data_IF_107618794227
#
_entry.id   IF_107618794227
#
_cell.length_a   1.000
_cell.length_b   1.000
_cell.length_c   1.000
_cell.angle_alpha   90.00
_cell.angle_beta   90.00
_cell.angle_gamma   90.00
#
_symmetry.space_group_name_H-M   'P 1'
#
loop_
_entity.id
_entity.type
_entity.pdbx_description
1 polymer ?
#
# COMPACT_ATOMS: atom_id res chain seq x y z
N UNK A 1 -20.77 39.79 21.04
CA UNK A 1 -19.94 38.33 21.02
C UNK A 1 -20.67 37.03 21.06
N UNK A 2 -21.09 36.73 19.72
CA UNK A 2 -21.71 35.24 19.68
C UNK A 2 -20.99 34.33 20.32
N UNK A 3 -21.67 33.78 21.68
CA UNK A 3 -21.35 32.33 21.49
C UNK A 3 -21.85 31.17 20.95
N UNK A 4 -20.93 31.15 19.54
CA UNK A 4 -20.51 30.32 18.72
C UNK A 4 -21.12 29.13 19.49
N UNK A 5 -21.76 28.05 18.73
CA UNK A 5 -22.72 26.27 19.82
C UNK A 5 -21.42 25.90 20.08
N UNK A 6 -20.47 26.06 21.02
CA UNK A 6 -19.18 25.37 21.84
C UNK A 6 -19.48 24.00 22.31
N UNK A 7 -20.78 23.77 22.37
CA UNK A 7 -21.19 22.08 22.79
C UNK A 7 -21.28 21.41 21.64
N UNK A 8 -21.89 21.86 20.34
CA UNK A 8 -21.64 21.47 19.09
C UNK A 8 -20.38 21.45 18.41
N UNK A 9 -19.31 22.06 18.30
CA UNK A 9 -18.48 22.18 18.07
C UNK A 9 -17.03 20.93 18.87
N UNK A 10 -17.54 20.78 20.52
CA UNK A 10 -17.22 19.93 21.13
C UNK A 10 -17.18 18.58 20.43
N UNK A 11 -18.59 18.35 20.73
CA UNK A 11 -19.43 17.23 20.25
C UNK A 11 -18.92 16.24 18.91
N UNK A 12 -18.76 17.04 18.00
CA UNK A 12 -17.86 16.81 16.57
C UNK A 12 -17.01 16.61 16.28
N UNK A 13 -15.78 17.39 17.50
CA UNK A 13 -15.04 17.06 17.39
C UNK A 13 -14.50 15.74 18.40
N UNK A 14 -15.21 15.36 19.09
CA UNK A 14 -14.74 14.58 19.82
C UNK A 14 -14.79 13.33 19.13
N UNK A 15 -16.14 13.44 18.57
CA UNK A 15 -16.56 12.01 17.76
C UNK A 15 -15.97 11.77 16.96
N UNK A 16 -15.19 12.94 15.72
CA UNK A 16 -14.31 12.41 15.22
C UNK A 16 -12.79 12.01 15.69
N UNK A 17 -12.42 12.89 16.57
CA UNK A 17 -11.21 11.92 17.39
C UNK A 17 -11.21 10.77 18.09
N UNK A 18 -11.89 10.53 18.04
CA UNK A 18 -11.94 9.06 18.92
C UNK A 18 -12.05 8.09 17.71
N UNK A 19 -12.42 8.60 16.36
CA UNK A 19 -12.58 7.08 15.13
C UNK A 19 -12.01 6.89 14.54
N UNK A 20 -10.30 7.69 14.46
CA UNK A 20 -9.24 6.91 13.74
C UNK A 20 -9.39 5.69 13.68
N UNK A 21 -9.65 4.60 14.28
CA UNK A 21 -9.95 3.10 14.31
C UNK A 21 -11.01 2.89 13.36
N UNK A 22 -11.87 3.10 13.12
CA UNK A 22 -13.10 2.68 11.87
C UNK A 22 -12.72 3.30 11.25
N UNK A 23 -12.06 4.99 11.06
CA UNK A 23 -11.64 5.18 9.48
C UNK A 23 -10.84 4.19 9.08
N UNK A 24 -9.57 3.54 9.63
CA UNK A 24 -8.31 2.57 9.45
C UNK A 24 -8.92 1.20 9.01
N UNK A 25 -9.95 0.89 9.56
CA UNK A 25 -11.23 -0.36 9.41
C UNK A 25 -11.37 -0.41 7.97
N UNK A 26 -12.35 1.29 7.85
CA UNK A 26 -12.92 0.88 6.68
C UNK A 26 -12.23 1.08 5.20
N UNK A 27 -10.95 1.68 5.66
CA UNK A 27 -10.30 2.10 4.52
C UNK A 27 -9.47 0.43 4.71
N UNK A 28 -8.92 -0.16 5.22
CA UNK A 28 -8.00 -1.39 4.98
C UNK A 28 -9.70 -2.59 4.52
N UNK A 29 -10.24 -2.29 4.39
CA UNK A 29 -11.53 -3.61 4.42
C UNK A 29 -11.89 -3.83 2.64
N UNK A 30 -11.54 -2.34 2.14
CA UNK A 30 -12.22 -1.96 0.75
C UNK A 30 -10.99 -2.19 0.24
N UNK A 31 -9.82 -2.13 0.08
CA UNK A 31 -9.09 -2.25 -0.79
C UNK A 31 -8.30 -3.36 -0.52
N UNK A 32 -7.86 -4.62 -1.71
CA UNK A 32 -7.75 -5.79 -1.66
C UNK A 32 -5.66 -6.17 -1.05
N UNK A 33 -5.03 -4.68 -1.35
CA UNK A 33 -3.72 -4.69 -1.15
C UNK A 33 -3.69 -4.06 0.38
N UNK A 34 -4.20 -3.29 0.43
CA UNK A 34 -4.20 -2.64 1.73
C UNK A 34 -4.71 -3.40 3.06
N UNK A 35 -5.93 -4.56 3.14
CA UNK A 35 -6.60 -6.03 3.42
C UNK A 35 -5.61 -6.74 3.88
N UNK A 36 -4.88 -7.08 2.71
CA UNK A 36 -3.44 -8.29 2.78
C UNK A 36 -2.34 -7.73 3.91
N UNK A 37 -1.93 -6.34 3.46
CA UNK A 37 -1.21 -5.71 4.59
C UNK A 37 -1.45 -5.27 5.92
N UNK A 38 -2.57 -5.37 6.49
CA UNK A 38 -3.19 -5.46 7.62
C UNK A 38 -3.51 -6.85 8.32
N UNK A 39 -4.10 -7.68 7.46
CA UNK A 39 -3.90 -9.18 7.95
C UNK A 39 -2.72 -9.91 8.29
N UNK A 40 -1.71 -9.14 7.48
CA UNK A 40 -0.10 -9.82 7.68
C UNK A 40 0.46 -8.76 8.56
N UNK A 41 -0.10 -7.58 9.66
CA UNK A 41 0.69 -6.80 10.01
C UNK A 41 1.88 -5.83 9.87
N UNK A 42 2.00 -5.69 8.64
CA UNK A 42 2.75 -5.43 7.51
C UNK A 42 2.05 -3.28 7.60
N UNK A 43 1.74 -3.01 8.61
CA UNK A 43 0.85 -1.69 8.84
C UNK A 43 1.69 -1.40 10.37
N UNK A 44 3.45 -0.38 10.12
CA UNK A 44 3.97 -0.09 11.37
C UNK A 44 3.57 1.61 11.53
N UNK A 45 3.65 1.26 12.36
CA UNK A 45 3.42 2.69 13.34
C UNK A 45 4.56 2.94 13.63
N UNK A 46 5.30 4.62 13.48
CA UNK A 46 6.54 4.88 13.71
C UNK A 46 6.44 5.94 14.44
N UNK A 47 6.99 6.48 15.82
CA UNK A 47 7.08 7.25 16.89
C UNK A 47 7.33 8.92 15.92
N UNK A 48 8.13 8.99 15.14
CA UNK A 48 8.87 10.07 14.44
C UNK A 48 10.22 9.73 13.46
N UNK A 49 10.71 10.47 12.52
CA UNK A 49 12.08 10.90 12.06
C UNK A 49 11.78 11.93 10.83
N UNK A 50 12.75 11.67 9.80
CA UNK A 50 12.77 12.42 8.83
C UNK A 50 12.14 11.51 7.81
N UNK A 51 12.51 10.43 7.70
CA UNK A 51 12.46 9.35 6.22
C UNK A 51 11.78 7.82 7.30
N UNK A 52 11.46 7.43 6.11
CA UNK A 52 11.37 5.85 6.90
C UNK A 52 12.51 5.02 6.31
N UNK A 53 13.30 3.93 6.98
CA UNK A 53 14.64 3.43 6.54
C UNK A 53 14.13 2.06 7.29
N UNK A 54 14.89 1.04 6.35
CA UNK A 54 14.99 -0.18 5.89
C UNK A 54 16.42 -0.31 5.75
N UNK A 55 17.21 -1.30 6.84
CA UNK A 55 18.25 -2.04 6.32
C UNK A 55 18.82 -2.97 5.52
N UNK A 56 19.45 -3.27 4.39
CA UNK A 56 19.16 -4.05 3.12
C UNK A 56 20.57 -4.86 3.18
N UNK A 57 20.77 -6.51 3.51
CA UNK A 57 21.67 -6.70 3.18
C UNK A 57 21.84 -7.21 1.96
N UNK A 58 23.12 -7.06 1.41
CA UNK A 58 22.90 -6.83 -0.24
C UNK A 58 24.62 -7.61 -0.46
N UNK A 59 25.38 -8.06 0.24
CA UNK A 59 26.67 -8.85 0.21
C UNK A 59 27.01 -9.59 0.97
N UNK A 60 27.09 -10.67 0.66
CA UNK A 60 27.77 -12.00 1.49
C UNK A 60 28.65 -12.00 1.86
N UNK A 61 29.30 -12.26 2.99
CA UNK A 61 30.66 -11.83 3.59
C UNK A 61 31.68 -13.11 2.96
N UNK A 62 32.35 -12.55 2.18
CA UNK A 62 33.60 -13.57 1.50
C UNK A 62 34.98 -14.00 2.60
N UNK A 63 34.88 -14.08 3.44
CA UNK A 63 35.05 -14.76 4.85
C UNK A 63 34.80 -16.07 4.86
N UNK A 64 33.68 -16.57 4.95
CA UNK A 64 32.66 -17.88 5.01
C UNK A 64 32.57 -18.74 3.81
N UNK A 65 34.11 -19.27 3.65
CA UNK A 65 34.04 -20.49 2.95
C UNK A 65 35.11 -21.43 3.68
N UNK A 66 35.53 -22.44 2.78
CA UNK A 66 35.96 -23.83 3.05
C UNK A 66 37.50 -23.30 3.59
N UNK A 67 38.15 -23.80 4.43
CA UNK A 67 39.51 -23.29 4.85
C UNK A 67 40.02 -24.94 4.63
N UNK A 68 41.06 -25.09 4.99
CA UNK A 68 42.10 -26.14 4.95
C UNK A 68 42.92 -26.27 6.67
N UNK A 69 42.95 -27.37 7.05
CA UNK A 69 43.96 -27.11 8.42
C UNK A 69 44.76 -26.04 8.83
N UNK A 70 45.01 -25.47 8.05
CA UNK A 70 46.35 -24.36 8.34
C UNK A 70 46.40 -23.18 7.17
N UNK A 71 44.74 -23.07 7.14
CA UNK A 71 44.43 -21.81 5.89
C UNK A 71 44.42 -20.62 7.21
N UNK A 72 45.30 -19.49 6.68
CA UNK A 72 44.85 -18.36 7.37
C UNK A 72 43.04 -17.63 7.10
N UNK A 73 42.46 -17.35 8.03
CA UNK A 73 41.16 -16.71 7.89
C UNK A 73 40.94 -15.24 7.95
N UNK A 74 40.72 -14.69 6.71
CA UNK A 74 41.45 -13.72 6.15
C UNK A 74 39.48 -13.03 7.00
N UNK A 75 39.90 -11.77 7.41
CA UNK A 75 39.38 -11.48 8.15
C UNK A 75 38.94 -9.79 7.91
N UNK A 76 38.20 -9.38 6.43
CA UNK A 76 38.17 -8.18 5.79
C UNK A 76 36.71 -7.38 6.72
N UNK A 77 37.32 -6.48 6.67
CA UNK A 77 35.55 -5.46 7.12
C UNK A 77 35.04 -5.44 5.63
N UNK A 78 33.41 -5.25 5.71
CA UNK A 78 32.76 -5.58 4.23
C UNK A 78 31.84 -4.75 4.91
N UNK A 79 31.70 -3.96 4.02
CA UNK A 79 30.17 -3.07 3.98
C UNK A 79 29.32 -3.74 3.24
N UNK A 80 28.36 -4.58 3.99
CA UNK A 80 27.55 -5.49 3.74
C UNK A 80 26.27 -4.99 3.81
N UNK A 81 25.78 -4.23 4.40
CA UNK A 81 24.89 -3.76 4.65
C UNK A 81 24.75 -2.15 3.89
N UNK A 82 23.66 -1.80 3.61
CA UNK A 82 22.97 -0.30 3.19
C UNK A 82 21.83 -0.41 3.69
N UNK A 83 21.14 0.89 3.01
CA UNK A 83 20.02 1.16 4.00
C UNK A 83 19.13 2.24 3.21
N UNK A 84 18.00 1.64 2.46
CA UNK A 84 17.12 2.14 1.77
C UNK A 84 16.16 2.77 2.44
N UNK A 85 16.09 4.09 2.40
CA UNK A 85 14.96 5.48 2.64
C UNK A 85 14.10 5.95 1.93
N UNK A 86 13.18 6.40 2.62
CA UNK A 86 11.54 6.67 1.97
C UNK A 86 11.29 7.89 2.45
N UNK A 87 10.81 8.78 1.44
CA UNK A 87 10.03 9.81 2.46
C UNK A 87 8.90 9.88 3.00
N UNK A 88 8.36 10.62 4.03
CA UNK A 88 7.34 10.76 4.40
C UNK A 88 6.48 11.72 3.69
N UNK A 89 4.84 10.79 3.41
CA UNK A 89 4.16 11.82 2.32
C UNK A 89 3.02 11.72 3.46
N UNK A 90 2.28 12.83 2.62
CA UNK A 90 0.91 13.32 3.26
C UNK A 90 0.07 13.25 2.78
N UNK A 91 -0.92 12.38 3.09
CA UNK A 91 -3.02 12.68 2.53
C UNK A 91 -3.21 13.33 2.94
N UNK A 92 -4.18 14.17 3.26
CA UNK A 92 -5.07 15.28 3.79
C UNK A 92 -6.35 15.37 3.14
N UNK A 93 -7.50 15.68 3.72
CA UNK A 93 -8.84 16.64 3.37
C UNK A 93 -9.47 17.42 4.07
N UNK A 94 -9.97 18.14 3.78
CA UNK A 94 -10.67 19.23 4.22
C UNK A 94 -12.54 18.86 4.68
N UNK A 95 -12.46 18.84 5.20
CA UNK A 95 -14.34 18.39 6.22
C UNK A 95 -14.62 19.68 6.21
N UNK A 96 -15.78 20.50 5.40
CA UNK A 96 -16.49 21.48 5.47
C UNK A 96 -18.03 21.79 5.81
N UNK A 97 -18.08 22.39 7.08
CA UNK A 97 -19.58 22.88 8.18
C UNK A 97 -19.96 23.84 7.64
N UNK A 98 -21.41 24.10 6.79
CA UNK A 98 -22.03 24.89 6.66
C UNK A 98 -22.13 26.20 8.18
N UNK A 99 -22.18 27.17 8.38
CA UNK A 99 -23.01 27.83 9.61
C UNK A 99 -24.11 28.04 9.00
N UNK A 100 -24.40 28.17 7.90
CA UNK A 100 -26.09 28.18 7.41
C UNK A 100 -26.83 26.32 7.44
N UNK A 101 -26.22 25.88 7.58
CA UNK A 101 -26.78 24.37 7.48
C UNK A 101 -26.63 23.96 9.17
N UNK A 102 -25.81 24.45 10.19
CA UNK A 102 -25.39 24.53 11.77
C UNK A 102 -26.84 25.94 12.12
N UNK A 103 -27.12 26.19 11.48
CA UNK A 103 -27.50 27.75 12.28
C UNK A 103 -29.82 26.86 11.92
N UNK A 104 -29.62 26.35 10.76
CA UNK A 104 -30.68 25.43 10.44
C UNK A 104 -31.21 24.40 11.02
N UNK A 105 -30.26 23.64 11.44
CA UNK A 105 -30.66 22.37 12.11
C UNK A 105 -30.31 22.30 13.62
N UNK A 106 -29.94 23.40 14.06
CA UNK A 106 -29.78 24.08 15.55
C UNK A 106 -31.56 24.09 16.44
N UNK A 107 -32.36 23.88 15.89
CA UNK A 107 -33.49 23.79 16.23
C UNK A 107 -33.42 22.21 17.03
N UNK A 108 -32.98 21.11 16.76
CA UNK A 108 -32.82 19.88 17.07
C UNK A 108 -31.43 19.03 17.97
N UNK A 109 -31.01 18.76 18.63
CA UNK A 109 -30.33 18.23 19.29
C UNK A 109 -29.94 16.78 18.05
N UNK A 110 -31.34 16.08 17.57
CA UNK A 110 -30.65 15.10 16.96
C UNK A 110 -30.48 15.25 15.75
N UNK A 111 -30.69 16.63 15.06
CA UNK A 111 -30.73 17.26 13.40
C UNK A 111 -28.88 17.17 13.92
N UNK A 112 -28.40 18.07 14.75
CA UNK A 112 -27.04 18.33 14.84
C UNK A 112 -26.42 17.27 14.76
N UNK A 113 -26.79 16.11 15.49
CA UNK A 113 -25.96 14.71 15.46
C UNK A 113 -26.24 14.29 14.59
N UNK A 114 -27.15 14.32 13.93
CA UNK A 114 -27.05 13.56 12.43
C UNK A 114 -26.55 14.24 11.00
N UNK A 115 -26.20 15.48 11.35
CA UNK A 115 -25.50 16.71 10.58
C UNK A 115 -23.82 15.63 11.06
N UNK A 116 -23.19 15.93 11.68
CA UNK A 116 -21.63 15.56 12.14
C UNK A 116 -21.47 13.88 11.85
N UNK A 117 -22.54 13.25 11.89
CA UNK A 117 -22.54 11.56 11.31
C UNK A 117 -22.15 11.75 9.65
N UNK A 118 -23.12 12.28 9.31
CA UNK A 118 -22.91 12.43 7.45
C UNK A 118 -21.80 13.27 7.26
N UNK A 119 -21.30 14.11 7.55
CA UNK A 119 -20.03 14.84 7.40
C UNK A 119 -18.59 13.84 7.63
N UNK A 120 -18.84 13.20 8.86
CA UNK A 120 -17.98 11.72 9.40
C UNK A 120 -17.92 10.57 7.99
N UNK A 121 -19.01 10.08 8.05
CA UNK A 121 -19.44 9.26 6.67
C UNK A 121 -18.93 9.69 5.65
N UNK A 122 -18.90 10.73 5.36
CA UNK A 122 -18.63 11.04 3.59
C UNK A 122 -16.94 11.62 3.96
N UNK A 123 -16.12 11.86 4.88
CA UNK A 123 -14.80 12.27 4.91
C UNK A 123 -14.22 10.77 4.74
N UNK A 124 -15.05 9.77 5.54
CA UNK A 124 -14.37 8.22 5.78
C UNK A 124 -14.37 7.63 4.37
N UNK A 125 -15.59 7.57 3.74
CA UNK A 125 -15.46 7.17 2.06
C UNK A 125 -14.42 8.05 1.34
N UNK A 126 -14.17 9.14 2.08
CA UNK A 126 -13.78 9.93 0.49
C UNK A 126 -12.20 9.55 1.15
N UNK A 127 -11.65 9.62 2.26
CA UNK A 127 -10.25 8.89 2.65
C UNK A 127 -9.67 7.72 2.02
N UNK A 128 -11.14 6.71 1.86
CA UNK A 128 -11.25 5.23 1.87
C UNK A 128 -10.50 5.28 -0.10
N UNK A 129 -10.99 5.45 -0.58
CA UNK A 129 -11.28 5.99 -2.05
C UNK A 129 -9.40 6.73 -2.07
N UNK A 130 -9.60 7.83 -2.20
CA UNK A 130 -7.65 8.33 -1.73
C UNK A 130 -6.62 7.64 -1.48
N UNK A 131 -6.49 6.92 -0.31
CA UNK A 131 -6.01 5.25 0.35
C UNK A 131 -5.56 4.51 -0.90
N UNK A 132 -6.51 4.68 -1.27
CA UNK A 132 -6.50 3.19 -1.56
C UNK A 132 -6.41 3.53 -3.41
N UNK A 133 -6.46 4.89 -3.91
CA UNK A 133 -5.37 5.18 -5.01
C UNK A 133 -4.30 5.30 -4.58
N UNK A 134 -3.80 6.19 -3.15
CA UNK A 134 -2.27 6.16 -3.09
C UNK A 134 -1.90 4.93 -3.63
N UNK A 135 -1.64 4.17 -3.10
CA UNK A 135 -1.04 2.50 -2.65
C UNK A 135 -0.91 2.19 -4.15
N UNK A 136 -1.48 2.68 -5.22
CA UNK A 136 -0.84 2.25 -6.65
C UNK A 136 -0.79 3.22 -7.25
N UNK A 137 -0.24 4.27 -6.62
CA UNK A 137 0.46 5.33 -7.28
C UNK A 137 1.80 4.85 -8.07
N UNK A 138 2.06 5.73 -8.87
CA UNK A 138 3.48 5.10 -9.96
C UNK A 138 4.42 6.21 -9.05
N UNK A 139 4.21 7.05 -8.11
CA UNK A 139 5.50 7.64 -7.54
C UNK A 139 5.82 9.08 -8.50
N UNK A 140 4.93 9.20 -9.54
CA UNK A 140 5.43 10.50 -10.57
C UNK A 140 5.55 11.68 -10.37
N UNK A 141 4.54 11.76 -9.39
CA UNK A 141 4.10 13.70 -8.58
C UNK A 141 5.06 13.51 -7.06
N UNK A 142 5.60 14.28 -6.63
CA UNK A 142 6.86 14.61 -5.90
C UNK A 142 5.71 13.87 -4.58
N UNK A 143 4.35 14.51 -4.71
CA UNK A 143 3.29 15.01 -3.22
C UNK A 143 2.99 12.85 -3.39
N UNK A 144 2.68 12.56 -4.26
CA UNK A 144 2.23 11.41 -3.80
C UNK A 144 2.90 10.55 -2.99
N UNK A 145 1.99 9.18 -2.34
CA UNK A 145 2.82 7.97 -1.97
C UNK A 145 3.23 7.47 -3.27
N UNK A 146 4.57 6.35 -2.36
CA UNK A 146 5.48 5.66 -3.36
C UNK A 146 4.58 4.44 -3.66
N UNK A 147 3.58 4.28 -3.89
CA UNK A 147 2.78 3.23 -4.61
C UNK A 147 3.32 1.83 -5.32
N UNK A 148 2.55 0.35 -4.99
CA UNK A 148 3.62 -0.53 -5.79
C UNK A 148 3.65 -0.68 -6.99
N UNK A 149 3.01 0.19 -8.06
CA UNK A 149 4.11 0.41 -9.44
C UNK A 149 5.11 1.17 -9.05
N UNK A 150 5.54 1.80 -8.27
CA UNK A 150 6.62 3.03 -7.78
C UNK A 150 7.83 1.92 -7.61
N UNK A 151 7.03 1.25 -6.75
CA UNK A 151 8.56 0.02 -5.66
C UNK A 151 8.62 -1.34 -7.13
N UNK A 152 7.94 -1.62 -7.62
CA UNK A 152 7.75 -2.91 -8.88
C UNK A 152 7.84 -2.36 -10.52
N UNK A 153 8.75 -1.41 -11.21
CA UNK A 153 8.49 -0.88 -12.46
C UNK A 153 8.76 -1.81 -13.27
N UNK A 154 8.14 -0.83 -14.37
CA UNK A 154 7.66 -1.92 -15.26
C UNK A 154 9.11 -2.06 -16.40
N UNK A 155 10.49 -1.29 -16.18
CA UNK A 155 12.07 -1.14 -16.40
C UNK A 155 12.27 -1.06 -15.01
N UNK A 156 12.96 -2.43 -14.76
CA UNK A 156 14.05 -2.64 -13.56
C UNK A 156 15.57 -2.32 -14.30
N UNK A 157 15.90 -1.11 -13.00
CA UNK A 157 17.09 -0.31 -13.45
C UNK A 157 17.14 0.78 -14.14
N UNK A 158 15.99 1.69 -13.82
CA UNK A 158 15.80 2.81 -14.27
C UNK A 158 16.48 4.36 -13.55
N UNK A 159 15.56 3.55 -12.35
CA UNK A 159 15.38 4.88 -11.00
C UNK A 159 16.00 4.42 -10.07
N UNK A 160 16.03 5.22 -9.60
CA UNK A 160 15.83 5.70 -7.90
C UNK A 160 14.76 4.96 -6.78
N UNK A 161 14.90 3.90 -6.22
CA UNK A 161 13.79 3.26 -5.29
C UNK A 161 14.27 3.47 -4.03
N UNK A 162 14.11 3.95 -2.89
CA UNK A 162 14.28 4.05 -1.58
C UNK A 162 15.78 4.90 -1.00
N UNK A 163 16.15 5.45 -1.96
CA UNK A 163 17.47 6.40 -2.21
C UNK A 163 18.32 5.43 -2.66
N UNK A 164 18.31 4.07 -3.21
CA UNK A 164 19.33 3.26 -3.95
C UNK A 164 19.13 3.25 -5.87
N UNK A 165 20.65 3.54 -5.79
CA UNK A 165 19.65 3.63 -7.80
C UNK A 165 20.03 2.29 -8.30
N UNK A 166 18.92 2.02 -8.89
CA UNK A 166 19.08 0.53 -9.91
C UNK A 166 19.31 0.72 -10.94
N UNK A 167 19.60 1.66 -11.20
CA UNK A 167 20.97 1.88 -12.56
C UNK A 167 22.07 1.49 -12.66
N UNK A 168 22.71 1.57 -11.71
CA UNK A 168 23.93 1.02 -11.40
C UNK A 168 24.25 -0.23 -11.30
N UNK A 169 25.08 -0.75 -11.96
CA UNK A 169 25.41 -2.31 -12.40
C UNK A 169 25.64 -3.26 -10.65
N UNK A 170 26.22 -2.25 -9.37
CA UNK A 170 26.44 -2.95 -8.87
C UNK A 170 25.33 -3.33 -7.95
N UNK A 171 24.17 -2.68 -8.05
CA UNK A 171 22.63 -3.02 -6.96
C UNK A 171 21.79 -3.76 -8.10
N UNK A 172 22.26 -4.65 -9.26
CA UNK A 172 21.53 -6.03 -9.08
C UNK A 172 20.56 -6.19 -8.68
N UNK A 173 20.94 -6.65 -7.32
CA UNK A 173 20.00 -7.31 -6.28
C UNK A 173 18.98 -5.94 -5.62
N UNK A 174 18.73 -5.03 -5.99
CA UNK A 174 17.74 -4.05 -5.99
C UNK A 174 16.43 -4.02 -6.87
N UNK A 175 16.35 -4.75 -7.54
CA UNK A 175 15.44 -5.13 -9.04
C UNK A 175 14.30 -5.96 -9.11
N UNK A 176 12.99 -5.06 -9.28
CA UNK A 176 11.98 -6.27 -9.27
C UNK A 176 12.14 -7.32 -10.05
N UNK A 177 11.41 -8.14 -10.40
CA UNK A 177 11.11 -8.62 -11.56
C UNK A 177 10.80 -8.60 -12.74
N UNK A 178 10.71 -8.61 -13.91
CA UNK A 178 9.75 -8.72 -15.03
C UNK A 178 9.58 -9.91 -15.92
N UNK A 179 8.39 -10.33 -16.08
CA UNK A 179 7.84 -10.78 -17.57
C UNK A 179 8.13 -10.26 -18.54
N UNK A 180 7.92 -11.27 -19.31
CA UNK A 180 7.34 -11.06 -20.97
C UNK A 180 6.24 -10.58 -21.53
N UNK A 181 6.06 -9.54 -21.93
CA UNK A 181 4.49 -8.91 -22.04
C UNK A 181 3.74 -10.15 -23.06
N UNK A 182 2.22 -10.59 -22.37
CA UNK A 182 1.65 -11.56 -22.89
C UNK A 182 -0.18 -10.85 -23.28
N UNK A 183 -0.82 -11.26 -23.96
CA UNK A 183 -1.85 -10.60 -24.72
C UNK A 183 -2.99 -11.06 -23.89
N UNK A 184 -3.12 -13.06 -23.18
CA UNK A 184 -4.30 -13.34 -22.54
C UNK A 184 -3.15 -14.54 -21.35
N UNK A 185 -3.95 -15.47 -21.27
CA UNK A 185 -3.45 -16.41 -19.65
C UNK A 185 -3.90 -17.41 -20.81
N UNK A 186 -4.40 -18.12 -22.10
CA UNK A 186 -4.76 -18.83 -22.51
C UNK A 186 -3.38 -19.80 -23.03
N UNK A 187 -3.40 -21.17 -23.63
CA UNK A 187 -2.64 -21.95 -24.09
C UNK A 187 -1.75 -21.17 -25.66
N UNK A 188 -2.61 -20.48 -26.16
CA UNK A 188 -2.32 -19.41 -27.28
C UNK A 188 -1.43 -18.66 -27.21
N UNK A 189 -1.59 -18.02 -25.66
CA UNK A 189 -0.73 -16.35 -25.49
C UNK A 189 0.61 -16.68 -24.29
N UNK A 190 0.55 -18.19 -23.80
CA UNK A 190 2.06 -18.47 -22.69
C UNK A 190 1.78 -17.41 -21.29
N UNK A 191 0.56 -16.98 -21.37
CA UNK A 191 0.57 -16.19 -20.02
C UNK A 191 0.64 -16.78 -18.69
N UNK A 192 -0.02 -18.13 -18.53
CA UNK A 192 0.31 -18.63 -17.46
C UNK A 192 1.70 -19.56 -17.41
N UNK A 193 1.93 -19.68 -18.39
CA UNK A 193 3.66 -20.18 -18.62
C UNK A 193 4.45 -18.86 -18.44
N UNK A 194 4.62 -17.46 -18.94
CA UNK A 194 5.13 -16.40 -18.34
C UNK A 194 5.09 -16.13 -16.91
N UNK A 195 3.59 -16.54 -15.81
CA UNK A 195 3.54 -16.23 -14.81
C UNK A 195 4.71 -17.61 -13.48
N UNK A 196 4.33 -18.56 -14.30
CA UNK A 196 5.87 -19.76 -13.81
C UNK A 196 6.73 -19.13 -14.24
N UNK A 197 7.66 -18.69 -14.81
CA UNK A 197 8.38 -18.13 -15.05
C UNK A 197 8.79 -16.93 -14.72
N UNK A 198 8.33 -15.83 -14.07
CA UNK A 198 8.31 -14.42 -13.11
C UNK A 198 8.17 -15.33 -11.50
N UNK A 199 7.51 -16.35 -11.31
CA UNK A 199 7.25 -17.26 -9.75
C UNK A 199 8.72 -17.43 -9.48
N UNK A 200 9.13 -18.41 -10.80
CA UNK A 200 11.15 -18.70 -10.72
C UNK A 200 11.81 -17.90 -10.37
N UNK A 201 11.53 -16.75 -11.27
CA UNK A 201 12.90 -15.65 -11.41
C UNK A 201 12.89 -14.59 -9.90
N UNK A 202 11.51 -15.04 -9.03
CA UNK A 202 11.38 -14.03 -8.47
C UNK A 202 11.55 -14.71 -6.91
N UNK A 203 11.61 -16.20 -7.36
CA UNK A 203 12.11 -17.26 -6.30
C UNK A 203 13.57 -17.22 -5.20
N UNK A 204 13.89 -17.07 -4.50
CA UNK A 204 15.06 -17.01 -4.24
C UNK A 204 15.45 -17.79 -2.72
N UNK A 205 15.59 -19.09 -3.25
CA UNK A 205 15.86 -20.53 -1.38
C UNK A 205 14.24 -20.33 -1.23
N UNK A 206 13.80 -20.01 -0.07
CA UNK A 206 12.35 -20.29 0.74
C UNK A 206 11.72 -18.55 0.60
N UNK A 207 12.39 -17.81 0.43
CA UNK A 207 11.58 -16.06 -0.19
C UNK A 207 11.29 -16.40 -1.59
N UNK A 208 9.82 -15.59 -1.78
CA UNK A 208 9.35 -15.33 -3.16
C UNK A 208 7.81 -14.52 -2.89
N UNK A 209 7.67 -14.65 -3.94
CA UNK A 209 6.20 -13.99 -4.00
C UNK A 209 5.15 -14.58 -2.85
N UNK A 210 3.84 -13.85 -1.88
CA UNK A 210 3.40 -14.70 -1.33
C UNK A 210 1.54 -14.28 -1.89
N UNK A 211 1.29 -13.39 -2.38
CA UNK A 211 0.08 -12.81 -3.14
C UNK A 211 0.25 -12.38 -4.45
N UNK A 212 -0.52 -12.42 -5.26
CA UNK A 212 -0.78 -11.73 -6.57
C UNK A 212 -2.16 -10.37 -6.66
N UNK A 213 -1.66 -9.53 -7.40
CA UNK A 213 -2.79 -8.46 -7.55
C UNK A 213 -3.17 -8.24 -8.67
N UNK A 214 -4.30 -8.06 -9.38
CA UNK A 214 -4.60 -7.46 -10.59
C UNK A 214 -5.96 -6.74 -10.70
N UNK A 215 -6.07 -6.40 -12.10
CA UNK A 215 -7.20 -5.69 -12.48
C UNK A 215 -8.91 -6.82 -12.14
N UNK A 216 -9.70 -6.21 -12.48
CA UNK A 216 -11.13 -7.12 -12.34
C UNK A 216 -10.90 -7.67 -13.93
N UNK A 217 -10.26 -6.90 -14.34
CA UNK A 217 -10.43 -7.67 -16.44
C UNK A 217 -9.52 -8.83 -16.46
N UNK A 218 -8.41 -8.43 -16.04
CA UNK A 218 -7.42 -9.27 -15.57
C UNK A 218 -7.73 -10.82 -15.27
N UNK A 219 -8.20 -10.51 -13.96
CA UNK A 219 -8.61 -11.66 -13.26
C UNK A 219 -9.80 -12.66 -13.79
N UNK A 220 -10.95 -12.00 -14.62
CA UNK A 220 -11.37 -12.64 -15.57
C UNK A 220 -11.10 -13.67 -16.31
N UNK A 221 -9.55 -13.37 -17.60
CA UNK A 221 -9.51 -13.56 -17.92
C UNK A 221 -8.56 -15.04 -17.83
N UNK A 222 -7.79 -14.91 -16.41
CA UNK A 222 -7.39 -15.22 -16.01
C UNK A 222 -7.91 -16.68 -15.07
N UNK A 223 -9.18 -16.20 -14.73
CA UNK A 223 -10.79 -17.61 -14.58
C UNK A 223 -10.88 -17.79 -15.65
N UNK A 224 -11.20 -17.45 -16.37
CA UNK A 224 -11.67 -17.91 -17.97
C UNK A 224 -10.46 -19.42 -18.11
N UNK A 225 -8.83 -19.20 -18.07
CA UNK A 225 -8.55 -19.76 -18.78
C UNK A 225 -8.33 -21.52 -17.25
N UNK A 226 -8.94 -20.68 -16.41
CA UNK A 226 -8.20 -21.95 -15.48
C UNK A 226 -10.54 -22.60 -15.72
N UNK A 227 -11.15 -22.35 -16.21
CA UNK A 227 -12.57 -23.19 -16.55
C UNK A 227 -12.56 -24.85 -16.09
N UNK A 228 -11.53 -25.33 -16.33
CA UNK A 228 -11.08 -26.76 -16.00
C UNK A 228 -10.98 -27.55 -14.68
N UNK A 229 -9.91 -26.16 -14.11
CA UNK A 229 -9.31 -26.85 -13.17
C UNK A 229 -9.51 -25.97 -11.73
N UNK A 230 -10.96 -25.23 -11.52
CA UNK A 230 -11.18 -24.02 -10.64
C UNK A 230 -10.67 -24.50 -9.62
N UNK A 231 -9.59 -24.06 -8.38
CA UNK A 231 -8.76 -24.47 -7.44
C UNK A 231 -9.27 -23.13 -6.22
N UNK A 232 -10.18 -23.24 -5.25
CA UNK A 232 -10.67 -22.31 -4.46
C UNK A 232 -9.61 -22.75 -3.10
N UNK A 233 -9.04 -21.88 -2.55
CA UNK A 233 -7.93 -21.62 -1.73
C UNK A 233 -9.07 -21.14 -0.48
N UNK A 234 -8.60 -21.80 0.92
CA UNK A 234 -8.64 -21.72 1.85
C UNK A 234 -9.58 -20.87 2.46
N UNK A 235 -10.66 -21.57 3.45
CA UNK A 235 -11.83 -21.09 4.47
C UNK A 235 -11.52 -19.03 5.14
N UNK A 236 -9.67 -18.93 5.04
CA UNK A 236 -9.70 -18.09 5.90
C UNK A 236 -9.91 -16.38 5.15
N UNK A 237 -9.79 -16.44 3.51
CA UNK A 237 -9.78 -15.49 2.81
C UNK A 237 -11.41 -15.44 2.42
N UNK A 238 -12.06 -16.44 2.49
CA UNK A 238 -13.54 -16.09 2.56
C UNK A 238 -14.23 -15.24 3.29
N UNK A 239 -13.90 -15.61 4.73
CA UNK A 239 -14.33 -14.55 5.95
C UNK A 239 -14.27 -12.77 5.28
N UNK A 240 -13.33 -12.51 4.25
CA UNK A 240 -12.60 -10.90 3.99
C UNK A 240 -14.03 -10.90 2.91
N UNK A 241 -14.91 -11.27 2.54
CA UNK A 241 -15.63 -11.62 1.24
C UNK A 241 -15.06 -10.88 -0.19
N UNK A 242 -13.61 -11.01 0.12
CA UNK A 242 -12.72 -10.74 -1.86
C UNK A 242 -12.84 -12.27 -2.60
N UNK A 243 -13.48 -12.34 -3.19
CA UNK A 243 -12.70 -13.11 -4.47
C UNK A 243 -11.89 -13.90 -4.52
N UNK A 244 -11.68 -14.76 -4.30
CA UNK A 244 -10.10 -14.95 -4.79
C UNK A 244 -9.71 -16.29 -5.37
N UNK A 245 -9.09 -16.27 -6.65
CA UNK A 245 -8.14 -17.43 -7.14
C UNK A 245 -6.65 -17.57 -6.25
N UNK A 246 -6.51 -19.00 -6.92
CA UNK A 246 -5.25 -19.53 -6.23
C UNK A 246 -4.33 -19.42 -7.92
N UNK A 247 -3.15 -19.15 -7.37
CA UNK A 247 -2.21 -19.27 -8.40
C UNK A 247 -0.88 -19.59 -7.82
N UNK A 248 -0.30 -21.40 -7.99
CA UNK A 248 0.38 -21.94 -7.16
C UNK A 248 -0.20 -22.03 -5.54
N UNK A 249 0.51 -21.73 -4.93
CA UNK A 249 0.34 -21.20 -3.31
C UNK A 249 -0.55 -19.75 -2.93
N UNK A 250 -0.78 -18.95 -3.69
CA UNK A 250 -0.57 -17.56 -4.00
C UNK A 250 -1.87 -17.51 -3.55
N UNK A 251 -3.27 -16.33 -3.22
CA UNK A 251 -3.68 -15.77 -3.74
C UNK A 251 -3.94 -14.88 -4.44
N UNK A 252 -4.78 -15.23 -5.45
CA UNK A 252 -4.74 -13.99 -6.68
C UNK A 252 -5.84 -13.28 -6.59
N UNK A 253 -6.12 -12.02 -6.18
CA UNK A 253 -6.59 -10.72 -6.16
C UNK A 253 -7.22 -9.89 -6.65
N UNK A 254 -8.15 -9.39 -6.97
CA UNK A 254 -8.35 -7.95 -8.05
C UNK A 254 -8.50 -6.61 -6.93
N UNK A 255 -7.92 -5.60 -7.22
CA UNK A 255 -8.33 -4.20 -7.09
C UNK A 255 -8.50 -3.52 -7.78
N UNK A 256 -9.49 -2.59 -7.09
CA UNK A 256 -9.84 -1.91 -8.62
C UNK A 256 -9.26 -0.30 -9.52
N UNK A 257 -8.52 -0.38 -8.02
CA UNK A 257 -7.15 0.68 -8.56
C UNK A 257 -6.00 0.46 -8.91
N UNK A 258 -5.70 -0.75 -9.13
CA UNK A 258 -4.32 -1.37 -9.59
C UNK A 258 -4.42 -0.48 -11.29
N UNK A 259 -3.46 -0.34 -11.97
CA UNK A 259 -3.17 0.32 -13.10
C UNK A 259 -3.23 -1.07 -14.10
N UNK A 260 -4.37 -0.29 -15.39
CA UNK A 260 -4.68 -1.51 -16.02
C UNK A 260 -3.90 -2.29 -16.79
N UNK A 261 -3.51 -3.63 -17.32
CA UNK A 261 -3.01 -4.15 -17.62
C UNK A 261 -1.65 -4.75 -17.17
N UNK A 262 -2.02 -4.99 -15.82
CA UNK A 262 -1.00 -5.79 -14.42
C UNK A 262 -1.03 -6.57 -14.44
N UNK A 263 -0.56 -7.26 -13.97
CA UNK A 263 -0.27 -8.71 -12.67
C UNK A 263 0.70 -8.85 -11.87
N UNK A 264 0.83 -8.16 -10.97
CA UNK A 264 1.62 -8.09 -9.97
C UNK A 264 1.45 -9.08 -8.83
N UNK A 265 2.66 -10.02 -8.64
CA UNK A 265 3.39 -11.07 -8.28
C UNK A 265 4.41 -10.40 -6.76
N UNK A 266 3.84 -10.29 -5.28
CA UNK A 266 4.42 -9.47 -4.42
C UNK A 266 4.45 -10.45 -2.80
N UNK A 267 5.87 -10.32 -2.47
CA UNK A 267 6.03 -10.52 -1.75
C UNK A 267 5.75 -9.48 -0.33
N UNK A 268 4.41 -9.65 -0.12
CA UNK A 268 4.36 -9.17 1.13
C UNK A 268 5.04 -9.39 2.59
N UNK A 269 6.12 -10.32 2.62
CA UNK A 269 6.83 -10.18 3.82
C UNK A 269 7.90 -9.41 3.83
N UNK A 270 8.07 -8.27 2.56
CA UNK A 270 9.07 -7.48 2.12
C UNK A 270 8.38 -6.02 2.19
N UNK A 271 7.51 -6.17 1.83
CA UNK A 271 6.59 -4.68 1.50
C UNK A 271 5.97 -4.12 3.05
N UNK A 272 5.87 -2.74 3.58
CA UNK A 272 5.56 -2.59 5.08
C UNK A 272 4.82 -1.21 4.38
N UNK A 273 3.57 -0.78 4.93
CA UNK A 273 3.01 0.74 4.86
C UNK A 273 3.58 0.99 6.82
N UNK A 274 4.09 1.95 5.98
CA UNK A 274 4.59 2.89 7.24
C UNK A 274 3.75 4.35 7.44
N UNK A 275 3.29 4.47 8.94
CA UNK A 275 2.74 5.28 9.22
C UNK A 275 3.01 6.36 10.54
N UNK A 276 3.28 7.55 10.31
CA UNK A 276 3.55 8.01 11.87
C UNK A 276 2.25 7.84 12.90
N UNK A 277 2.94 7.78 14.04
CA UNK A 277 1.91 7.49 15.06
C UNK A 277 1.49 8.55 15.72
N UNK A 278 1.57 9.43 15.39
CA UNK A 278 0.56 11.11 15.49
C UNK A 278 0.04 11.44 14.04
N UNK A 279 0.07 10.87 13.20
CA UNK A 279 -0.10 11.33 11.92
C UNK A 279 -0.84 10.06 11.17
N UNK A 280 -1.20 9.23 12.19
CA UNK A 280 -2.53 8.36 11.72
C UNK A 280 -3.93 8.41 11.80
N UNK A 281 -4.56 9.11 10.69
CA UNK A 281 -6.01 9.12 10.71
C UNK A 281 -6.19 10.07 11.36
N UNK A 282 -5.49 11.26 11.40
CA UNK A 282 -5.86 12.24 12.87
C UNK A 282 -7.05 13.49 11.84
N UNK A 283 -7.57 13.62 12.66
CA UNK A 283 -8.66 15.01 12.60
C UNK A 283 -8.27 16.09 13.42
N UNK A 284 -8.28 17.21 13.06
CA UNK A 284 -7.84 18.70 13.55
C UNK A 284 -9.38 18.84 14.40
N UNK A 285 -9.78 19.66 15.30
CA UNK A 285 -10.49 20.42 15.48
C UNK A 285 -11.09 21.58 14.75
N UNK A 286 -12.80 21.59 14.95
CA UNK A 286 -12.82 22.60 13.89
C UNK A 286 -12.53 23.70 14.17
N UNK A 287 -12.51 24.67 13.07
CA UNK A 287 -11.86 26.16 13.43
C UNK A 287 -13.10 26.75 12.40
N UNK A 288 -13.21 28.24 12.48
CA UNK A 288 -14.11 28.95 11.49
C UNK A 288 -12.71 28.92 10.44
N UNK A 289 -13.61 29.39 9.35
CA UNK A 289 -12.90 29.71 8.25
C UNK A 289 -12.89 31.10 8.03
N UNK A 290 -11.47 31.99 7.38
CA UNK A 290 -11.18 32.95 7.27
C UNK A 290 -11.97 34.05 6.95
N UNK A 291 -12.62 33.18 5.45
CA UNK A 291 -13.33 34.26 4.47
C UNK A 291 -14.43 33.04 3.99
N UNK A 292 -14.89 32.45 4.27
CA UNK A 292 -16.58 32.09 4.41
C UNK A 292 -16.79 31.67 5.75
N UNK A 293 -18.35 31.75 5.74
CA UNK A 293 -19.58 31.20 6.70
C UNK A 293 -19.52 29.90 7.04
N UNK A 294 -17.89 28.99 7.24
CA UNK A 294 -18.08 27.65 7.32
C UNK A 294 -17.05 27.63 8.45
N UNK A 295 -17.16 26.62 9.11
CA UNK A 295 -16.06 25.74 10.08
C UNK A 295 -15.26 24.34 9.15
N UNK A 296 -14.31 24.82 9.50
CA UNK A 296 -13.19 23.66 8.66
C UNK A 296 -12.40 22.53 9.82
N UNK A 297 -13.04 20.90 9.58
CA UNK A 297 -11.89 20.52 10.20
C UNK A 297 -10.86 19.67 8.94
N UNK A 298 -9.60 19.35 9.36
CA UNK A 298 -8.76 18.51 8.29
C UNK A 298 -8.77 16.86 9.10
N UNK A 299 -8.84 16.00 7.70
CA UNK A 299 -8.38 14.98 8.11
C UNK A 299 -7.39 14.80 7.45
N UNK A 300 -5.74 13.66 7.99
CA UNK A 300 -4.51 13.39 7.78
C UNK A 300 -3.87 12.26 7.85
N UNK A 301 -3.60 11.70 7.05
CA UNK A 301 -2.38 10.66 7.21
C UNK A 301 -1.04 11.29 6.66
N UNK A 302 -0.14 11.05 7.73
CA UNK A 302 1.61 10.81 7.35
C UNK A 302 2.08 9.14 7.43
N UNK A 303 2.33 9.54 5.82
CA UNK A 303 3.02 7.72 5.50
C UNK A 303 3.86 7.58 3.71
N UNK A 304 3.94 6.45 4.02
CA UNK A 304 4.70 5.94 2.79
C UNK A 304 4.43 4.39 2.61
N UNK A 305 4.39 4.05 1.51
CA UNK A 305 4.33 2.13 1.44
C UNK A 305 6.39 2.20 1.16
N UNK A 306 6.98 0.94 1.53
CA UNK A 306 7.91 1.01 1.63
C UNK A 306 8.64 -0.41 1.37
N UNK A 307 9.49 -0.26 0.86
CA UNK A 307 10.17 -2.41 0.52
C UNK A 307 11.59 -2.44 1.38
N UNK A 308 11.83 -3.42 1.33
CA UNK A 308 13.36 -4.09 2.20
C UNK A 308 13.73 -5.09 1.32
N UNK A 309 12.98 -5.32 -0.50
CA UNK A 309 13.76 -6.47 -0.69
C UNK A 309 12.82 -5.96 -2.55
N UNK A 310 13.42 -6.18 -3.18
CA UNK A 310 12.27 -6.02 -4.71
C UNK A 310 12.46 -6.76 -5.15
N UNK A 311 13.81 -7.67 -5.20
CA UNK A 311 13.81 -8.83 -5.99
C UNK A 311 12.98 -9.71 -5.86
N UNK A 312 12.43 -10.43 -4.54
CA UNK A 312 10.86 -11.29 -4.54
C UNK A 312 10.01 -11.10 -4.87
N UNK A 313 9.98 -9.69 -5.21
CA UNK A 313 8.37 -9.05 -6.26
C UNK A 313 8.70 -9.10 -7.90
N UNK A 314 7.68 -9.14 -8.57
CA UNK A 314 7.75 -8.80 -10.33
C UNK A 314 6.44 -8.53 -10.37
N UNK A 315 6.30 -8.12 -12.02
CA UNK A 315 5.28 -7.95 -12.66
C UNK A 315 4.76 -8.87 -14.08
N UNK A 316 3.59 -8.62 -14.51
CA UNK A 316 3.51 -9.20 -15.98
C UNK A 316 2.81 -8.15 -16.97
N UNK A 317 3.03 -7.65 -17.98
CA UNK A 317 1.92 -7.23 -18.51
C UNK A 317 1.26 -7.63 -19.61
N UNK A 318 -0.09 -7.39 -19.53
CA UNK A 318 -0.90 -7.98 -19.99
C UNK A 318 -1.50 -6.96 -21.02
N UNK A 319 -1.85 -6.93 -22.72
CA UNK A 319 -1.85 -6.25 -23.84
C UNK A 319 -3.19 -6.47 -24.08
N UNK A 320 -4.31 -7.55 -23.95
CA UNK A 320 -5.40 -8.32 -24.35
C UNK A 320 -6.49 -7.28 -23.98
#
# INVERSE_FOLDING_TARGET
MSRGNSSFSRLVTTTLQNHGKEIFDAVSNNNSLFYMLNKRGNIKLVGGGRTFTHPVYHLQNSSFKSYAKLDTINTPIMDDITRAEYDIKCVAGSLVLSTMEEAMNAGSKEGLIKLAKEVKEGAIISMRKVMGEQVWKTGVLANDMDGLPSLIEDTPGTSTIGGIDSSDSSNTWWKAQVGSTVTNFDSSHDGTYQLNRLLTAATFGNEGPTACFTTKANYSLYEQDLTGQIRYMKTELADSSFRHLAFATMPVLFDDNCPTNYFYMVDLNSIWLQLLSRGNFQTTPFQDSINQLSKIAKMYVFGNLTAGSLRTSGQLQITG
#
